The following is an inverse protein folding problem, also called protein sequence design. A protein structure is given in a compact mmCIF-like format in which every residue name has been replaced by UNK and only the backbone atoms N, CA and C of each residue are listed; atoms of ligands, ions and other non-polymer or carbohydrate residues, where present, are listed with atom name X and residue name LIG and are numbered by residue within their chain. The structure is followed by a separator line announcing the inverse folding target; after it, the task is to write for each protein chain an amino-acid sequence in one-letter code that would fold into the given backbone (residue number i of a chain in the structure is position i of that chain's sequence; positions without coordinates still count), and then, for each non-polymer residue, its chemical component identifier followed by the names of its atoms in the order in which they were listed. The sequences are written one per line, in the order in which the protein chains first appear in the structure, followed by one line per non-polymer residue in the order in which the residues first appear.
data_IF_469055383444
#
_entry.id   IF_469055383444
#
_cell.length_a   1.000
_cell.length_b   1.000
_cell.length_c   1.000
_cell.angle_alpha   90.00
_cell.angle_beta   90.00
_cell.angle_gamma   90.00
#
_symmetry.space_group_name_H-M   'P 1'
#
loop_
_entity.id
_entity.type
_entity.pdbx_description
1 polymer ?
#
# COMPACT_ATOMS: atom_id res chain seq x y z
N UNK A 1 2.64 -8.48 -2.83
CA UNK A 1 4.08 -7.23 -2.75
C UNK A 1 5.24 -7.87 -2.22
N UNK A 2 5.92 -8.03 -2.37
CA UNK A 2 6.78 -8.62 -1.54
C UNK A 2 8.19 -7.97 -1.76
N UNK A 3 8.49 -7.43 -0.54
CA UNK A 3 10.02 -6.49 -0.76
C UNK A 3 10.96 -7.16 0.26
N UNK A 4 11.78 -7.53 -0.70
CA UNK A 4 13.40 -8.38 -0.24
C UNK A 4 13.89 -7.40 0.53
N UNK A 5 13.30 -6.69 1.52
CA UNK A 5 14.10 -5.96 2.33
C UNK A 5 15.79 -6.89 3.02
N UNK A 6 16.52 -6.62 2.17
CA UNK A 6 18.03 -7.43 2.80
C UNK A 6 18.21 -6.27 4.00
N UNK A 7 17.66 -4.81 3.88
CA UNK A 7 17.59 -3.82 4.92
C UNK A 7 16.19 -3.33 5.27
N UNK A 8 16.09 -3.55 6.35
CA UNK A 8 14.51 -3.90 6.90
C UNK A 8 13.86 -2.27 7.34
N UNK A 9 14.29 -1.46 6.83
CA UNK A 9 13.88 0.30 6.51
C UNK A 9 13.07 0.81 6.06
N UNK A 10 12.99 0.00 4.37
CA UNK A 10 12.21 0.79 3.35
C UNK A 10 10.87 0.35 3.20
N UNK A 11 10.37 -0.67 4.03
CA UNK A 11 9.12 -0.98 3.69
C UNK A 11 8.06 -0.42 3.48
N UNK A 12 7.49 0.67 4.35
CA UNK A 12 6.69 1.79 4.09
C UNK A 12 6.98 2.42 2.74
N UNK A 13 8.27 2.43 2.07
CA UNK A 13 8.28 3.02 0.82
C UNK A 13 8.00 2.23 -0.17
N UNK A 14 8.50 1.19 -0.12
CA UNK A 14 7.46 -0.01 -0.60
C UNK A 14 6.05 -0.15 -1.15
N UNK A 15 5.86 -0.15 0.09
CA UNK A 15 4.00 -0.43 0.36
C UNK A 15 3.33 1.07 -0.52
N UNK A 16 4.00 2.29 -0.30
CA UNK A 16 3.70 3.10 -0.77
C UNK A 16 3.72 3.66 -2.40
N UNK A 17 4.64 3.25 -2.89
CA UNK A 17 5.05 3.23 -4.21
C UNK A 17 4.42 2.37 -5.05
N UNK A 18 4.17 0.85 -4.54
CA UNK A 18 3.30 0.02 -5.12
C UNK A 18 1.57 0.87 -5.11
N UNK A 19 1.55 1.55 -4.02
CA UNK A 19 -0.18 2.06 -3.53
C UNK A 19 -0.33 3.22 -4.77
N UNK A 20 0.92 4.01 -5.11
CA UNK A 20 0.59 4.96 -6.11
C UNK A 20 0.76 4.41 -7.69
N UNK A 21 1.52 3.29 -7.96
CA UNK A 21 1.55 2.91 -9.02
C UNK A 21 -0.34 2.46 -9.56
N UNK A 22 -0.75 1.52 -8.23
CA UNK A 22 -2.05 0.95 -8.19
C UNK A 22 -3.15 2.34 -8.42
N UNK A 23 -2.54 3.58 -7.69
CA UNK A 23 -3.67 4.56 -8.21
C UNK A 23 -3.42 5.34 -9.30
N UNK A 24 -2.52 5.36 -10.49
CA UNK A 24 -2.21 5.78 -11.86
C UNK A 24 -2.20 5.27 -12.80
N UNK A 25 -2.43 3.52 -12.17
CA UNK A 25 -2.49 2.65 -13.77
C UNK A 25 -3.74 1.77 -13.89
N UNK A 26 -4.45 1.48 -12.52
CA UNK A 26 -5.40 0.22 -12.33
C UNK A 26 -6.85 1.05 -12.07
N UNK A 27 -6.97 2.34 -11.55
CA UNK A 27 -8.02 3.40 -10.94
C UNK A 27 -8.52 3.71 -12.04
N UNK A 28 -9.78 3.13 -12.34
CA UNK A 28 -10.56 4.00 -13.51
C UNK A 28 -10.65 5.59 -13.58
N UNK A 29 -10.48 6.41 -14.40
CA UNK A 29 -11.07 7.70 -14.14
C UNK A 29 -11.99 8.51 -13.23
N UNK A 30 -12.75 7.54 -13.41
CA UNK A 30 -14.21 8.24 -13.01
C UNK A 30 -14.68 7.68 -11.11
N UNK A 31 -13.45 6.81 -10.10
CA UNK A 31 -13.73 6.85 -9.48
C UNK A 31 -12.99 7.85 -8.69
N UNK A 32 -13.46 8.74 -7.69
CA UNK A 32 -13.48 9.94 -7.42
C UNK A 32 -13.37 9.84 -5.64
N UNK A 33 -13.97 8.46 -5.17
CA UNK A 33 -14.41 8.62 -3.24
C UNK A 33 -13.67 6.79 -3.76
N UNK A 34 -12.51 6.73 -2.71
CA UNK A 34 -11.79 5.88 -2.38
C UNK A 34 -12.08 5.33 -1.26
N UNK A 35 -12.14 4.12 -0.66
CA UNK A 35 -12.16 3.61 0.60
C UNK A 35 -10.80 2.47 0.49
N UNK A 36 -10.02 3.02 1.56
CA UNK A 36 -8.66 1.70 1.88
C UNK A 36 -9.07 0.99 3.25
N UNK A 37 -8.74 -0.32 3.22
CA UNK A 37 -8.58 -0.63 4.40
C UNK A 37 -7.27 -1.75 4.77
N UNK A 38 -6.72 -1.49 5.51
CA UNK A 38 -5.19 -1.65 6.05
C UNK A 38 -5.20 -2.45 7.18
N UNK A 39 -4.47 -3.36 7.72
CA UNK A 39 -3.67 -3.74 9.40
C UNK A 39 -3.04 -2.53 10.10
N UNK A 40 -3.16 -2.58 11.22
CA UNK A 40 -2.86 -1.65 11.99
C UNK A 40 -1.21 -1.42 12.05
N UNK A 41 -0.53 -1.83 11.20
CA UNK A 41 0.86 -2.19 11.28
C UNK A 41 1.50 -0.86 11.06
N UNK A 42 1.99 -0.38 12.13
CA UNK A 42 2.83 0.85 12.23
C UNK A 42 4.10 1.31 10.98
N UNK A 43 4.87 -0.07 10.82
CA UNK A 43 5.61 0.24 9.96
C UNK A 43 5.25 0.02 8.59
N UNK A 44 4.36 -0.51 8.35
CA UNK A 44 3.97 -0.07 6.78
C UNK A 44 2.77 0.15 6.52
N UNK A 45 1.62 -0.05 6.83
CA UNK A 45 0.46 1.05 5.92
C UNK A 45 0.13 1.75 7.01
N UNK A 46 0.60 2.21 8.17
CA UNK A 46 -0.03 3.43 9.53
C UNK A 46 1.15 3.82 9.72
N UNK A 47 1.72 4.93 8.62
CA UNK A 47 2.70 6.00 9.05
C UNK A 47 2.61 6.81 7.75
N UNK A 48 3.40 7.88 8.12
CA UNK A 48 3.08 9.29 6.88
C UNK A 48 3.87 8.93 5.42
N UNK A 49 4.19 7.93 5.29
CA UNK A 49 4.17 7.92 3.53
C UNK A 49 2.87 7.59 3.23
N UNK A 50 2.09 6.72 3.89
CA UNK A 50 0.99 6.36 3.10
C UNK A 50 -0.19 7.11 2.95
N UNK A 51 0.05 8.09 4.10
CA UNK A 51 -0.81 9.45 4.35
C UNK A 51 -0.52 10.55 3.19
N UNK A 52 0.92 10.49 2.63
CA UNK A 52 1.29 11.81 2.15
C UNK A 52 1.51 10.64 0.78
N UNK A 53 1.57 9.49 -0.10
CA UNK A 53 0.60 9.18 -0.92
C UNK A 53 -0.94 9.82 -1.09
N UNK A 54 -1.42 8.82 -0.46
CA UNK A 54 -3.09 9.76 -0.52
C UNK A 54 -3.67 11.14 -0.36
N UNK A 55 -2.53 11.73 0.05
CA UNK A 55 -2.61 13.47 0.02
C UNK A 55 -2.05 13.78 -1.31
N UNK A 56 -1.18 13.49 -1.89
CA UNK A 56 -0.65 13.56 -3.26
C UNK A 56 -1.65 13.34 -4.35
N UNK A 57 -2.35 11.91 -4.19
CA UNK A 57 -3.32 11.86 -5.35
C UNK A 57 -4.79 12.40 -5.33
N UNK A 58 -5.07 13.30 -4.28
CA UNK A 58 -5.76 14.33 -4.17
C UNK A 58 -5.58 15.49 -4.25
N UNK A 59 -4.28 15.56 -4.38
CA UNK A 59 -3.06 17.12 -5.45
C UNK A 59 -3.20 16.77 -6.65
N UNK A 60 -3.05 15.89 -7.14
CA UNK A 60 -2.92 15.76 -8.20
C UNK A 60 -4.36 15.33 -9.38
N UNK A 61 -5.48 15.08 -8.28
CA UNK A 61 -7.07 15.20 -8.48
C UNK A 61 -7.06 13.49 -9.26
N UNK A 62 -6.85 12.63 -8.51
CA UNK A 62 -6.87 11.12 -8.81
C UNK A 62 -8.37 11.03 -8.12
N UNK A 63 -7.91 11.78 -7.17
CA UNK A 63 -9.34 11.51 -5.82
C UNK A 63 -9.95 12.46 -5.94
N UNK A 64 -11.19 12.48 -4.99
CA UNK A 64 -11.84 13.94 -4.47
C UNK A 64 -11.54 13.34 -3.15
N UNK A 65 -12.24 12.54 -2.63
CA UNK A 65 -12.04 11.66 -1.08
C UNK A 65 -11.11 10.52 -0.68
N UNK A 66 -10.33 10.19 0.17
CA UNK A 66 -9.73 8.75 0.19
C UNK A 66 -10.19 9.00 2.02
N UNK A 67 -10.60 7.53 2.61
CA UNK A 67 -11.13 7.38 3.49
C UNK A 67 -10.07 6.10 3.79
N UNK A 68 -9.11 6.06 4.58
CA UNK A 68 -8.53 5.14 5.19
C UNK A 68 -8.77 4.26 6.45
N UNK A 69 -9.26 2.79 6.38
CA UNK A 69 -9.68 2.35 7.84
C UNK A 69 -8.88 1.49 8.23
N UNK A 70 -7.92 1.83 9.48
CA UNK A 70 -6.84 0.50 10.09
C UNK A 70 -7.82 -0.33 11.35
N UNK A 71 -7.54 -1.84 10.50
CA UNK A 71 -8.15 -2.71 11.00
C UNK A 71 -8.11 -3.04 12.67
N UNK A 72 -8.83 -3.41 13.18
CA UNK A 72 -8.42 -4.02 14.62
C UNK A 72 -7.85 -5.71 14.86
N UNK A 73 -6.65 -5.08 15.26
CA UNK A 73 -5.65 -6.09 16.07
C UNK A 73 -6.53 -7.36 16.20
N UNK A 74 -6.49 -8.32 15.91
CA UNK A 74 -6.88 -9.85 16.44
C UNK A 74 -8.34 -10.03 16.07
N UNK A 75 -9.21 -9.11 15.35
CA UNK A 75 -10.70 -9.59 14.64
C UNK A 75 -10.66 -9.48 13.62
N UNK A 76 -9.44 -8.94 12.67
CA UNK A 76 -9.41 -8.81 11.45
C UNK A 76 -8.45 -9.65 10.57
N UNK A 77 -9.74 -10.15 9.30
CA UNK A 77 -9.41 -11.06 8.72
C UNK A 77 -9.04 -10.52 7.07
N UNK A 78 -8.48 -10.21 6.67
CA UNK A 78 -8.11 -9.43 5.28
C UNK A 78 -7.85 -10.41 4.52
N UNK A 79 -8.65 -10.53 3.26
CA UNK A 79 -8.52 -11.54 1.85
C UNK A 79 -6.98 -11.71 1.88
N UNK A 80 -6.17 -10.78 2.09
CA UNK A 80 -4.60 -10.74 1.20
C UNK A 80 -3.92 -11.45 2.21
N UNK A 81 -3.98 -11.93 3.82
CA UNK A 81 -3.47 -13.02 4.22
C UNK A 81 -4.02 -14.12 4.05
N UNK A 82 -5.14 -14.40 3.75
CA UNK A 82 -5.42 -15.84 3.44
C UNK A 82 -4.53 -16.49 2.06
N UNK A 83 -4.86 -15.83 1.31
CA UNK A 83 -3.40 -15.74 0.10
C UNK A 83 -1.92 -16.15 0.18
N UNK A 84 -1.28 -15.17 1.25
CA UNK A 84 0.09 -14.90 1.14
C UNK A 84 0.14 -16.04 2.20
N UNK A 85 -0.38 -16.80 3.01
CA UNK A 85 -0.11 -17.78 3.98
C UNK A 85 -0.40 -19.26 3.02
N UNK A 86 -1.35 -19.13 1.94
CA UNK A 86 -1.07 -20.48 0.80
C UNK A 86 -0.08 -19.92 0.05
N UNK A 87 0.21 -18.85 -0.62
CA UNK A 87 1.38 -19.04 -1.46
C UNK A 87 2.42 -19.47 -0.90
N UNK A 88 2.54 -19.30 0.33
CA UNK A 88 3.72 -19.52 1.40
C UNK A 88 3.54 -21.34 2.09
N UNK A 89 2.78 -21.63 1.96
CA UNK A 89 2.86 -22.87 1.87
C UNK A 89 3.26 -23.92 0.56
N UNK A 90 2.74 -22.90 -0.45
CA UNK A 90 3.07 -23.90 -1.88
C UNK A 90 4.75 -23.50 -1.78
N UNK A 91 5.00 -22.43 -1.85
CA UNK A 91 6.43 -22.20 -1.24
C UNK A 91 7.51 -23.00 -0.45
N UNK A 92 6.92 -23.65 0.46
CA UNK A 92 7.47 -24.55 1.12
C UNK A 92 8.79 -25.62 0.61
N UNK A 93 9.73 -25.59 0.21
CA UNK A 93 10.65 -26.64 -0.14
C UNK A 93 10.01 -26.84 -1.85
N UNK A 94 10.45 -25.52 -2.22
CA UNK A 94 10.78 -24.89 -3.60
C UNK A 94 11.94 -24.14 -3.45
N UNK A 95 12.80 -24.63 -4.68
CA UNK A 95 13.98 -24.10 -4.55
C UNK A 95 13.64 -22.85 -5.40
N UNK A 96 13.87 -21.65 -4.77
CA UNK A 96 13.66 -20.50 -5.38
C UNK A 96 14.84 -19.59 -5.87
N UNK A 97 15.09 -20.04 -7.09
CA UNK A 97 16.48 -19.59 -8.02
C UNK A 97 16.63 -17.95 -8.48
N UNK A 98 15.48 -17.71 -8.78
CA UNK A 98 15.07 -16.52 -9.56
C UNK A 98 13.88 -15.71 -9.16
N UNK A 99 13.49 -14.32 -9.38
CA UNK A 99 12.77 -13.79 -9.14
C UNK A 99 11.40 -14.19 -10.29
N UNK A 100 11.94 -14.38 -11.44
CA UNK A 100 10.79 -15.19 -12.47
C UNK A 100 10.05 -16.37 -11.81
N UNK A 101 11.04 -16.97 -11.08
CA UNK A 101 10.29 -18.38 -10.57
C UNK A 101 9.17 -17.94 -9.51
N UNK A 102 9.37 -17.08 -9.09
CA UNK A 102 9.10 -16.55 -7.69
C UNK A 102 7.56 -15.94 -8.39
N UNK A 103 7.63 -15.16 -9.29
CA UNK A 103 6.06 -14.58 -10.00
C UNK A 103 5.32 -15.47 -10.64
N UNK A 104 5.97 -16.57 -11.35
CA UNK A 104 5.12 -17.99 -12.49
C UNK A 104 4.52 -18.72 -11.10
N UNK A 105 5.06 -19.30 -9.78
CA UNK A 105 4.28 -19.56 -8.19
C UNK A 105 3.07 -18.45 -8.05
N UNK A 106 3.20 -17.51 -7.75
CA UNK A 106 2.26 -16.99 -7.30
C UNK A 106 1.39 -16.58 -8.65
N UNK A 107 1.32 -16.24 -9.83
CA UNK A 107 0.17 -16.56 -10.94
C UNK A 107 -0.34 -18.11 -11.19
N UNK A 108 0.38 -19.33 -10.87
CA UNK A 108 -0.28 -20.64 -10.70
C UNK A 108 -0.88 -20.83 -9.51
N UNK A 109 -1.19 -20.19 -8.86
CA UNK A 109 -1.30 -20.34 -7.15
C UNK A 109 -2.88 -20.29 -7.14
N UNK A 110 -3.54 -19.32 -8.06
CA UNK A 110 -5.07 -18.90 -8.51
C UNK A 110 -5.29 -19.44 -9.83
N UNK A 111 -5.33 -21.01 -10.52
CA UNK A 111 -5.70 -21.16 -11.56
C UNK A 111 -6.87 -20.64 -12.10
N UNK A 112 -8.09 -20.54 -11.20
CA UNK A 112 -9.09 -19.97 -11.97
C UNK A 112 -9.16 -18.50 -11.90
N UNK A 113 -8.77 -17.88 -11.37
CA UNK A 113 -8.37 -16.22 -11.52
C UNK A 113 -7.22 -15.83 -11.39
N UNK A 114 -5.87 -16.01 -12.08
CA UNK A 114 -4.40 -15.81 -11.66
C UNK A 114 -4.50 -14.21 -11.46
N UNK A 115 -3.63 -14.14 -9.99
CA UNK A 115 -2.69 -12.61 -9.83
C UNK A 115 -2.24 -12.28 -11.00
N UNK A 116 -2.32 -10.99 -11.27
CA UNK A 116 -1.61 -9.79 -12.04
C UNK A 116 -0.20 -9.40 -11.21
N UNK A 117 0.64 -10.06 -11.76
CA UNK A 117 2.25 -9.62 -11.01
C UNK A 117 2.48 -8.57 -11.81
N UNK A 118 2.59 -7.20 -11.20
CA UNK A 118 3.39 -6.48 -11.62
C UNK A 118 4.98 -6.16 -10.86
N UNK A 119 6.15 -5.83 -12.15
CA UNK A 119 7.30 -5.55 -11.55
C UNK A 119 7.74 -4.56 -10.81
N UNK A 120 7.93 -4.88 -9.81
CA UNK A 120 8.41 -2.97 -9.07
C UNK A 120 9.75 -2.41 -8.94
N UNK A 121 10.70 -3.42 -9.76
CA UNK A 121 12.04 -2.87 -9.61
C UNK A 121 12.37 -1.68 -9.42
N UNK A 122 12.03 -1.09 -10.70
CA UNK A 122 12.87 0.64 -10.89
C UNK A 122 11.64 1.30 -10.61
N UNK A 123 9.93 0.81 -9.98
CA UNK A 123 9.24 2.00 -9.87
C UNK A 123 9.20 2.33 -8.35
N UNK A 124 10.14 1.80 -7.44
CA UNK A 124 10.25 2.53 -6.10
C UNK A 124 10.68 3.79 -6.06
N UNK A 125 9.53 4.79 -5.19
CA UNK A 125 9.54 6.15 -5.04
C UNK A 125 10.65 6.17 -3.93
N UNK A 126 11.00 7.01 -3.25
CA UNK A 126 11.86 7.48 -2.72
C UNK A 126 10.69 8.90 -2.05
N UNK A 127 9.93 8.64 -0.86
CA UNK A 127 8.98 9.42 -0.65
C UNK A 127 9.66 10.25 0.62
N UNK A 128 10.78 9.95 1.22
CA UNK A 128 11.13 10.90 1.94
C UNK A 128 11.45 12.40 1.47
N UNK A 129 11.53 12.35 -0.07
CA UNK A 129 11.74 13.91 -0.54
C UNK A 129 9.67 14.40 -0.09
N UNK A 130 8.92 13.25 -0.11
CA UNK A 130 7.43 14.01 -0.01
C UNK A 130 7.44 14.66 1.40
N UNK A 131 8.00 14.11 2.77
CA UNK A 131 8.09 13.92 4.01
C UNK A 131 8.72 15.59 3.93
N UNK A 132 9.80 16.38 2.75
CA UNK A 132 10.26 17.49 3.21
C UNK A 132 9.46 18.32 2.77
N UNK A 133 8.54 18.08 1.59
CA UNK A 133 7.07 19.51 1.17
C UNK A 133 6.60 19.69 2.31
N UNK A 134 6.27 18.71 3.41
CA UNK A 134 5.24 18.90 3.97
C UNK A 134 5.15 20.39 4.67
N UNK A 135 3.99 21.20 4.83
CA UNK A 135 4.00 22.17 5.09
C UNK A 135 3.36 22.84 6.59
N UNK A 136 2.55 21.60 7.47
CA UNK A 136 1.97 21.43 8.30
C UNK A 136 1.97 20.05 9.37
N UNK A 137 3.26 19.60 10.14
CA UNK A 137 3.06 17.83 11.02
C UNK A 137 1.98 18.34 11.91
N UNK A 138 1.06 17.77 11.92
CA UNK A 138 0.14 18.16 13.04
C UNK A 138 -0.07 16.14 13.71
N UNK A 139 0.69 15.97 15.13
CA UNK A 139 0.30 15.11 15.80
C UNK A 139 -0.78 14.73 16.17
N UNK A 140 -1.76 13.85 15.04
CA UNK A 140 -3.14 13.67 15.23
C UNK A 140 -2.79 12.49 16.46
N UNK A 141 -3.35 12.40 17.49
CA UNK A 141 -3.52 11.23 18.35
C UNK A 141 -4.85 10.22 17.97
N UNK A 142 -4.68 9.27 16.93
CA UNK A 142 -5.74 8.52 16.37
C UNK A 142 -5.86 7.43 17.69
N UNK A 143 -7.16 7.52 18.45
CA UNK A 143 -7.68 6.45 19.17
C UNK A 143 -9.02 5.26 18.31
N UNK A 144 -9.15 4.13 18.56
CA UNK A 144 -9.92 3.35 18.60
C UNK A 144 -10.95 3.19 17.25
N UNK A 145 -10.36 2.30 16.35
CA UNK A 145 -11.43 1.78 15.02
C UNK A 145 -11.03 3.53 13.94
N UNK A 146 -10.10 3.34 13.40
CA UNK A 146 -9.41 4.79 12.97
C UNK A 146 -9.36 4.83 11.68
N UNK A 147 -10.43 5.66 11.21
CA UNK A 147 -10.54 6.40 9.80
C UNK A 147 -9.86 7.52 9.77
N UNK A 148 -8.91 7.59 8.51
CA UNK A 148 -8.00 8.42 7.85
C UNK A 148 -8.82 9.09 7.27
N UNK A 149 -9.24 10.03 7.12
CA UNK A 149 -10.10 10.64 6.10
C UNK A 149 -9.61 12.17 5.70
N UNK A 150 -9.22 11.93 4.32
CA UNK A 150 -8.69 13.35 3.49
C UNK A 150 -9.44 13.73 2.42
N UNK A 151 -9.68 15.01 2.24
CA UNK A 151 -10.59 15.57 1.65
C UNK A 151 -10.12 16.56 0.38
N UNK A 152 -10.12 16.73 -0.72
CA UNK A 152 -10.22 18.08 -1.13
C UNK A 152 -9.88 19.53 -0.81
N UNK A 153 -11.15 19.91 0.08
CA UNK A 153 -11.14 20.93 1.20
C UNK A 153 -9.80 20.84 1.94
N UNK A 154 -9.23 19.64 2.46
CA UNK A 154 -8.33 19.83 3.50
C UNK A 154 -6.92 20.86 3.26
N UNK A 155 -7.05 21.62 4.67
CA UNK A 155 -6.23 22.73 4.40
C UNK A 155 -4.58 22.42 4.85
N UNK A 156 -4.51 21.15 4.70
CA UNK A 156 -3.14 20.36 5.08
C UNK A 156 -2.24 19.79 3.54
N UNK A 157 -1.63 20.73 3.34
CA UNK A 157 -0.80 20.29 1.92
C UNK A 157 0.56 20.18 2.20
N UNK A 158 1.42 19.34 1.01
CA UNK A 158 2.42 19.13 0.51
C UNK A 158 2.16 20.27 -0.50
N UNK A 159 3.52 20.57 -0.21
CA UNK A 159 3.97 21.94 -1.34
C UNK A 159 4.41 21.40 -2.91
#
# INVERSE_FOLDING_TARGET
MFGTSLLGKRGSDEISSCLQHYFEHFVISDVKDMILFSDNCGVQNKNIHIVLTCLSSIHEKIFDEIEHYFMIAGHSYLPCYRNFGNIEIELRGVELFSEPNYCDIIKEYRRRSPFMVVNMRNNFLDIEVFQSSVTNKSEGKFKNGRIFCIQTHTNRGLR
#
